data_IF_365582591119
#
_entry.id   IF_365582591119
#
_cell.length_a   1.000
_cell.length_b   1.000
_cell.length_c   1.000
_cell.angle_alpha   90.00
_cell.angle_beta   90.00
_cell.angle_gamma   90.00
#
_symmetry.space_group_name_H-M   'P 1'
#
loop_
_entity.id
_entity.type
_entity.pdbx_description
1 polymer ?
#
# COMPACT_ATOMS: atom_id res chain seq x y z
N UNK A 1 -2.42 10.15 -0.53
CA UNK A 1 -2.07 9.59 0.24
C UNK A 1 -0.28 8.34 0.27
N UNK A 2 0.94 8.79 0.83
CA UNK A 2 1.12 7.28 0.49
C UNK A 2 2.04 7.14 2.10
N UNK A 3 2.69 6.09 2.39
CA UNK A 3 3.46 5.93 3.30
C UNK A 3 4.49 4.69 2.71
N UNK A 4 5.95 5.18 3.12
CA UNK A 4 7.43 4.67 2.52
C UNK A 4 7.96 4.55 4.08
N UNK A 5 8.47 3.98 4.41
CA UNK A 5 10.05 3.28 5.69
C UNK A 5 11.19 4.09 4.87
N UNK A 6 11.32 3.83 3.75
CA UNK A 6 12.69 4.75 2.83
C UNK A 6 12.52 6.05 2.59
N UNK A 7 13.45 7.02 2.64
CA UNK A 7 13.67 8.11 2.88
C UNK A 7 13.63 8.60 0.77
N UNK A 8 14.48 7.84 0.70
CA UNK A 8 14.79 8.24 -0.61
C UNK A 8 13.36 7.19 -1.57
N UNK A 9 13.13 6.53 -1.18
CA UNK A 9 11.32 6.31 -2.03
C UNK A 9 10.63 7.51 -1.66
N UNK A 10 10.43 8.16 -0.74
CA UNK A 10 9.60 9.24 -0.42
C UNK A 10 9.93 10.41 -1.03
N UNK A 11 11.34 11.06 -1.35
CA UNK A 11 12.18 11.79 -2.08
C UNK A 11 11.78 11.61 -3.31
N UNK A 12 12.14 10.21 -4.43
CA UNK A 12 11.23 10.07 -5.63
C UNK A 12 9.97 10.68 -5.92
N UNK A 13 8.93 10.27 -4.73
CA UNK A 13 7.54 10.56 -4.97
C UNK A 13 7.48 11.93 -4.93
N UNK A 14 7.97 12.60 -4.24
CA UNK A 14 8.09 14.47 -4.10
C UNK A 14 8.31 14.73 -5.13
N UNK A 15 9.82 14.26 -5.76
CA UNK A 15 10.18 14.77 -7.22
C UNK A 15 9.57 14.52 -8.46
N UNK A 16 9.12 13.26 -8.33
CA UNK A 16 7.76 12.78 -10.01
C UNK A 16 6.42 13.76 -9.30
N UNK A 17 5.90 13.73 -8.42
CA UNK A 17 4.94 14.89 -8.06
C UNK A 17 4.47 16.53 -8.25
N UNK A 18 5.93 16.80 -8.13
CA UNK A 18 6.28 18.16 -8.46
C UNK A 18 6.51 18.43 -10.15
N UNK A 19 7.51 17.65 -10.44
CA UNK A 19 7.70 17.40 -12.25
C UNK A 19 5.94 17.55 -13.24
N UNK A 20 4.93 16.69 -12.15
CA UNK A 20 4.19 16.50 -13.09
C UNK A 20 3.01 17.88 -13.24
N UNK A 21 3.18 18.35 -12.06
CA UNK A 21 2.14 19.58 -11.81
C UNK A 21 2.81 20.76 -12.26
N UNK A 22 4.23 21.33 -13.01
CA UNK A 22 5.07 22.50 -13.61
C UNK A 22 4.46 22.08 -15.15
N UNK A 23 2.87 21.77 -15.41
CA UNK A 23 2.09 21.84 -16.73
C UNK A 23 2.52 23.26 -17.01
N UNK A 24 2.32 24.73 -16.00
CA UNK A 24 2.00 25.80 -16.55
C UNK A 24 3.17 26.62 -15.93
N UNK A 25 4.73 26.61 -16.42
CA UNK A 25 5.57 27.76 -16.72
C UNK A 25 5.89 28.50 -15.82
N UNK A 26 5.48 28.72 -14.26
CA UNK A 26 5.41 30.04 -13.37
C UNK A 26 6.65 29.29 -12.85
N UNK A 27 7.64 29.65 -13.09
CA UNK A 27 8.72 29.83 -12.09
C UNK A 27 9.19 30.51 -10.97
N UNK A 28 8.02 29.61 -10.35
CA UNK A 28 8.13 30.04 -8.47
C UNK A 28 9.51 29.32 -7.77
N UNK A 29 9.95 29.09 -7.90
CA UNK A 29 11.66 27.96 -7.53
C UNK A 29 11.28 27.80 -5.92
N UNK A 30 9.38 27.68 -5.27
CA UNK A 30 9.37 27.03 -4.16
C UNK A 30 9.60 25.71 -4.38
N UNK A 31 9.91 25.18 -3.08
CA UNK A 31 9.68 23.62 -2.99
C UNK A 31 8.28 23.94 -2.56
N UNK A 32 7.11 23.13 -2.93
CA UNK A 32 5.80 23.42 -3.31
C UNK A 32 5.47 22.07 -1.83
N UNK A 33 6.44 21.47 -1.35
CA UNK A 33 6.01 20.53 0.09
C UNK A 33 6.47 21.11 1.33
N UNK A 34 5.94 20.74 2.17
CA UNK A 34 5.73 21.49 3.88
C UNK A 34 5.93 19.91 4.49
N UNK A 35 7.24 20.10 5.30
CA UNK A 35 8.34 19.15 5.93
C UNK A 35 7.49 19.22 7.47
N UNK A 36 6.76 18.50 8.13
CA UNK A 36 6.38 18.10 8.98
C UNK A 36 7.59 16.55 10.30
N UNK A 37 8.53 17.06 11.15
CA UNK A 37 9.14 16.10 12.07
C UNK A 37 8.11 15.41 13.36
N UNK A 38 7.88 14.39 13.47
CA UNK A 38 6.62 14.01 14.66
C UNK A 38 7.79 12.82 15.68
N UNK A 39 7.45 13.05 16.68
CA UNK A 39 7.85 11.98 17.46
C UNK A 39 7.74 11.04 16.80
N UNK A 40 8.95 9.63 17.69
CA UNK A 40 8.80 8.51 16.78
C UNK A 40 9.72 8.30 15.58
N UNK A 41 10.21 9.20 14.96
CA UNK A 41 10.68 9.42 13.96
C UNK A 41 10.05 9.12 12.17
N UNK A 42 8.63 9.79 12.72
CA UNK A 42 7.89 10.06 11.77
C UNK A 42 8.15 11.56 11.06
N UNK A 43 7.97 11.27 9.57
CA UNK A 43 7.79 12.83 8.90
C UNK A 43 6.85 12.72 7.62
N UNK A 44 6.39 13.92 7.99
CA UNK A 44 4.84 14.19 6.97
C UNK A 44 5.22 15.08 6.36
N UNK A 45 5.32 14.68 5.31
CA UNK A 45 5.43 15.90 3.74
C UNK A 45 3.84 16.51 3.53
N UNK A 46 3.37 17.65 3.13
CA UNK A 46 2.33 18.29 2.55
C UNK A 46 2.61 18.80 1.35
N UNK A 47 2.24 18.48 0.28
CA UNK A 47 2.07 19.34 -0.86
C UNK A 47 1.34 20.70 -1.00
N UNK A 48 1.51 21.36 -1.17
CA UNK A 48 0.92 22.62 -1.45
C UNK A 48 0.08 22.58 -1.68
N UNK A 49 -0.86 22.31 -2.86
CA UNK A 49 -2.20 21.69 -3.61
C UNK A 49 -2.86 21.36 -2.85
N UNK A 50 -2.72 20.57 -1.27
CA UNK A 50 -3.72 20.13 -0.16
C UNK A 50 -3.59 18.70 -0.64
N UNK A 51 -3.65 18.59 -1.72
CA UNK A 51 -3.98 16.99 -2.24
C UNK A 51 -2.97 15.88 -1.86
N UNK A 52 -2.40 16.52 -2.02
CA UNK A 52 -0.98 14.99 -1.26
C UNK A 52 -0.34 15.14 -0.02
N UNK A 53 -0.31 13.66 0.54
CA UNK A 53 0.39 13.81 1.94
C UNK A 53 1.54 12.55 1.61
N UNK A 54 2.18 12.80 2.16
CA UNK A 54 3.49 11.74 1.96
C UNK A 54 4.16 11.08 3.58
N UNK A 55 4.12 9.70 4.05
CA UNK A 55 4.37 9.53 5.23
C UNK A 55 6.58 8.47 5.14
N UNK A 56 6.89 9.36 5.63
CA UNK A 56 8.04 8.89 5.67
C UNK A 56 7.91 8.09 7.56
N UNK A 57 7.67 6.89 7.53
CA UNK A 57 6.90 6.08 8.42
C UNK A 57 7.28 4.42 8.21
N UNK A 58 7.79 3.95 9.50
CA UNK A 58 7.09 2.40 9.38
C UNK A 58 5.57 2.36 9.73
N UNK A 59 5.19 1.28 8.52
CA UNK A 59 3.68 1.02 8.50
C UNK A 59 3.06 0.26 9.52
N UNK A 60 4.38 -0.10 10.59
CA UNK A 60 3.66 -0.72 12.07
C UNK A 60 3.62 0.46 12.85
N UNK A 61 4.05 1.40 12.78
CA UNK A 61 3.81 2.55 13.75
C UNK A 61 2.48 3.19 13.85
N UNK A 62 1.78 3.21 14.88
CA UNK A 62 0.43 4.01 14.63
C UNK A 62 0.50 5.22 14.36
N UNK A 63 -0.40 5.30 13.66
CA UNK A 63 -0.88 7.36 12.88
C UNK A 63 -2.56 6.60 13.19
N UNK A 64 -2.72 7.16 13.90
CA UNK A 64 -4.18 7.25 14.51
C UNK A 64 -4.77 8.45 14.07
N UNK A 65 -4.43 9.85 13.67
CA UNK A 65 -5.13 10.35 12.33
C UNK A 65 -5.32 9.65 10.72
N UNK A 66 -5.11 8.35 10.61
CA UNK A 66 -5.43 7.86 9.26
C UNK A 66 -6.74 6.82 9.66
N UNK A 67 -6.67 6.61 10.68
CA UNK A 67 -7.93 6.08 11.49
C UNK A 67 -9.05 6.09 10.69
N UNK A 68 -9.97 4.66 9.53
CA UNK A 68 -11.00 5.13 9.74
C UNK A 68 -10.85 5.94 8.04
N UNK A 69 -10.08 6.86 7.78
CA UNK A 69 -10.22 7.82 6.90
C UNK A 69 -10.19 7.53 5.45
N UNK A 70 -9.71 6.32 4.94
CA UNK A 70 -9.48 6.47 3.41
C UNK A 70 -11.07 5.82 2.97
N UNK A 71 -11.37 5.96 1.53
CA UNK A 71 -12.16 5.03 1.28
C UNK A 71 -11.74 4.06 0.68
N UNK A 72 -10.77 4.13 -0.36
CA UNK A 72 -9.58 3.11 -1.14
C UNK A 72 -7.84 3.30 -0.36
N UNK A 73 -7.29 2.07 -0.48
CA UNK A 73 -6.50 1.75 -0.17
C UNK A 73 -5.91 1.17 -1.61
N UNK A 74 -4.80 1.57 -1.47
CA UNK A 74 -3.78 0.65 -2.95
C UNK A 74 -2.46 0.17 -2.30
N UNK A 75 -2.44 -1.30 -2.37
CA UNK A 75 -1.03 -1.96 -1.25
C UNK A 75 -0.88 -2.68 -3.29
N UNK A 76 0.63 -2.52 -3.89
CA UNK A 76 1.32 -2.94 -4.63
C UNK A 76 2.11 -3.65 -3.92
N UNK A 77 2.30 -5.20 -3.74
CA UNK A 77 3.45 -5.82 -3.73
C UNK A 77 3.46 -6.34 -2.25
N UNK A 78 3.69 -4.69 -1.39
CA UNK A 78 3.61 -4.95 0.39
C UNK A 78 2.96 -6.34 0.95
N UNK A 79 2.16 -6.79 0.63
CA UNK A 79 1.78 -8.11 1.70
C UNK A 79 2.39 -9.36 1.57
N UNK A 80 2.82 -9.21 0.31
CA UNK A 80 3.68 -10.03 -0.59
C UNK A 80 5.21 -10.21 -0.54
N UNK A 81 5.48 -9.13 -0.08
CA UNK A 81 7.29 -8.74 0.31
C UNK A 81 7.27 -9.18 1.87
N UNK A 82 6.48 -9.17 2.59
CA UNK A 82 6.40 -9.28 4.34
C UNK A 82 6.63 -10.59 4.65
N UNK A 83 7.35 -10.80 5.30
CA UNK A 83 7.56 -12.46 5.74
C UNK A 83 6.36 -12.85 6.53
N UNK A 84 5.86 -14.07 6.71
CA UNK A 84 4.62 -14.24 7.13
C UNK A 84 3.90 -13.79 8.56
N UNK A 85 5.12 -14.11 9.34
CA UNK A 85 4.83 -14.01 10.62
C UNK A 85 4.33 -12.41 10.91
N UNK A 86 4.56 -11.27 9.64
CA UNK A 86 4.78 -10.08 9.67
C UNK A 86 2.97 -9.69 9.07
N UNK A 87 2.51 -10.53 8.21
CA UNK A 87 1.09 -10.15 7.63
C UNK A 87 0.24 -9.64 8.60
N UNK A 88 0.07 -10.51 9.41
CA UNK A 88 -1.17 -10.15 10.15
C UNK A 88 -1.06 -9.28 11.13
N UNK A 89 -0.39 -8.67 11.66
CA UNK A 89 0.09 -6.94 12.21
C UNK A 89 -0.29 -5.97 10.85
N UNK A 90 0.43 -6.13 9.81
CA UNK A 90 0.10 -5.18 8.44
C UNK A 90 -1.37 -5.62 8.13
N UNK A 91 -1.92 -6.51 7.95
CA UNK A 91 -3.73 -6.64 7.75
C UNK A 91 -4.29 -5.64 9.06
N UNK A 92 -4.63 -5.77 9.50
CA UNK A 92 -4.60 -4.94 10.95
C UNK A 92 -4.69 -3.64 10.81
N UNK A 93 -3.67 -3.06 10.53
CA UNK A 93 -3.27 -1.75 10.63
C UNK A 93 -3.66 -1.26 8.87
N UNK A 94 -3.87 -2.21 7.91
CA UNK A 94 -4.13 -1.41 6.96
C UNK A 94 -5.98 -1.67 7.04
N UNK A 95 -6.48 -2.34 7.75
CA UNK A 95 -8.04 -2.16 8.33
C UNK A 95 -8.31 -1.06 9.12
N UNK A 96 -7.05 -0.71 9.69
CA UNK A 96 -8.02 0.46 10.46
C UNK A 96 -7.45 1.34 9.89
N UNK A 97 -6.80 1.67 8.55
CA UNK A 97 -7.11 3.01 8.02
C UNK A 97 -8.13 3.14 6.71
N UNK A 98 -8.43 2.05 6.94
CA UNK A 98 -9.89 2.04 5.61
C UNK A 98 -10.77 1.95 6.38
N UNK A 99 -11.99 2.55 5.58
CA UNK A 99 -13.37 3.43 6.17
C UNK A 99 -14.25 1.98 6.57
N UNK A 100 -14.49 1.29 7.50
CA UNK A 100 -15.41 0.60 7.75
C UNK A 100 -16.70 0.54 7.18
N UNK A 101 -17.27 -0.38 6.88
CA UNK A 101 -18.38 -1.05 5.82
C UNK A 101 -19.09 -0.80 4.48
N UNK A 102 -17.65 0.47 4.40
CA UNK A 102 -17.72 1.44 2.60
C UNK A 102 -16.34 0.85 1.79
N UNK A 103 -15.04 1.34 2.77
CA UNK A 103 -14.00 1.45 2.11
C UNK A 103 -13.06 0.06 1.53
N UNK A 104 -12.63 0.31 0.27
CA UNK A 104 -11.99 -0.69 -0.48
C UNK A 104 -10.61 -0.79 -0.03
N UNK A 105 -9.92 -1.75 -0.28
CA UNK A 105 -8.40 -2.23 -0.84
C UNK A 105 -8.34 -3.24 -1.75
N UNK A 106 -7.31 -2.44 -2.27
CA UNK A 106 -6.98 -2.47 -3.73
C UNK A 106 -5.77 -3.61 -3.94
N UNK A 107 -5.52 -4.51 -3.61
CA UNK A 107 -4.29 -5.64 -3.92
C UNK A 107 -3.90 -5.76 -4.84
N UNK A 108 -2.22 -5.67 -5.68
CA UNK A 108 -1.50 -6.32 -5.70
C UNK A 108 -0.88 -6.79 -5.38
N UNK A 109 -0.76 -8.44 -6.44
CA UNK A 109 0.52 -9.61 -5.71
C UNK A 109 0.95 -10.40 -7.01
N UNK A 110 2.02 -10.82 -6.43
CA UNK A 110 2.58 -12.11 -7.27
C UNK A 110 2.04 -13.24 -6.90
N UNK A 111 1.33 -13.92 -8.11
CA UNK A 111 1.28 -15.72 -8.71
C UNK A 111 2.23 -16.05 -9.14
N UNK A 112 2.87 -16.75 -8.71
CA UNK A 112 4.09 -18.02 -8.81
C UNK A 112 3.30 -19.08 -9.92
N UNK A 113 3.68 -19.25 -11.28
CA UNK A 113 3.43 -20.55 -11.94
C UNK A 113 4.12 -21.52 -11.80
N UNK A 114 4.98 -21.73 -10.35
CA UNK A 114 5.84 -22.81 -10.29
C UNK A 114 5.64 -23.78 -9.03
N UNK A 115 5.65 -25.22 -9.33
CA UNK A 115 5.67 -25.82 -8.20
C UNK A 115 6.70 -26.19 -7.17
N UNK A 116 6.15 -27.01 -6.68
CA UNK A 116 7.46 -27.00 -5.17
C UNK A 116 8.24 -25.81 -4.41
N UNK A 117 9.55 -25.59 -4.04
CA UNK A 117 9.93 -24.79 -3.27
C UNK A 117 10.34 -23.34 -4.36
N UNK A 118 10.12 -23.75 -4.97
CA UNK A 118 10.03 -22.31 -5.79
C UNK A 118 8.91 -20.96 -5.49
N UNK A 119 7.99 -21.79 -5.29
CA UNK A 119 6.21 -21.31 -5.16
C UNK A 119 6.48 -20.49 -3.77
N UNK A 120 7.34 -21.26 -2.55
CA UNK A 120 7.58 -21.06 -1.29
C UNK A 120 8.56 -19.94 -1.31
N UNK A 121 9.47 -19.49 -2.55
CA UNK A 121 10.72 -18.43 -2.43
C UNK A 121 9.95 -16.86 -2.24
N UNK A 122 10.76 -16.76 -1.64
CA UNK A 122 10.68 -15.37 -1.56
C UNK A 122 11.69 -13.82 -1.03
N UNK A 123 10.98 -12.96 -1.06
CA UNK A 123 10.36 -12.09 -1.36
C UNK A 123 10.77 -11.61 -2.31
N UNK A 124 9.33 -11.26 -3.32
CA UNK A 124 8.02 -11.50 -3.22
C UNK A 124 7.79 -12.74 -2.57
N UNK A 125 6.84 -13.08 -2.09
CA UNK A 125 6.14 -14.38 -1.82
C UNK A 125 4.93 -14.67 -3.04
N UNK A 126 4.70 -16.06 -3.11
CA UNK A 126 3.23 -16.42 -3.99
C UNK A 126 2.54 -16.24 -3.03
N UNK A 127 1.41 -15.48 -3.35
CA UNK A 127 -0.25 -14.77 -3.16
C UNK A 127 -0.88 -15.19 -3.96
N UNK A 128 -1.83 -16.14 -3.23
CA UNK A 128 -2.67 -16.49 -3.83
C UNK A 128 -4.31 -15.60 -3.00
N UNK A 129 -5.72 -15.54 -3.46
CA UNK A 129 -7.01 -14.88 -2.84
C UNK A 129 -6.95 -15.69 -1.64
N UNK A 130 -6.77 -17.15 -1.46
CA UNK A 130 -6.95 -18.01 -0.13
C UNK A 130 -6.04 -17.72 0.94
N UNK A 131 -4.75 -17.23 0.79
CA UNK A 131 -3.35 -16.03 1.60
C UNK A 131 -4.21 -15.23 1.77
N UNK A 132 -4.81 -14.08 1.15
CA UNK A 132 -5.39 -13.10 0.61
C UNK A 132 -6.33 -13.10 2.22
N UNK A 133 -7.29 -14.05 2.66
CA UNK A 133 -8.71 -14.28 3.18
C UNK A 133 -7.91 -14.99 4.48
N UNK A 134 -7.30 -15.70 4.42
CA UNK A 134 -6.99 -16.13 5.60
C UNK A 134 -7.73 -15.12 6.85
N UNK A 135 -8.08 -16.17 8.05
CA UNK A 135 -8.56 -15.36 9.11
C UNK A 135 -7.49 -14.38 10.06
N UNK A 136 -6.24 -15.02 10.08
CA UNK A 136 -4.82 -14.24 10.38
C UNK A 136 -4.37 -12.62 9.41
N UNK A 137 -5.36 -12.53 8.28
CA UNK A 137 -4.85 -11.53 7.20
C UNK A 137 -5.99 -10.71 6.99
N UNK A 138 -5.94 -10.35 6.09
CA UNK A 138 -7.08 -9.44 5.60
C UNK A 138 -8.78 -9.92 5.89
N UNK A 139 -8.89 -11.43 5.69
CA UNK A 139 -9.89 -11.70 6.16
C UNK A 139 -10.78 -11.60 7.53
N UNK A 140 -10.27 -11.44 8.79
CA UNK A 140 -10.47 -11.01 9.80
C UNK A 140 -11.45 -9.85 9.62
N UNK A 141 -11.23 -8.90 8.65
CA UNK A 141 -11.62 -7.51 8.46
C UNK A 141 -12.14 -7.09 7.21
N UNK A 142 -11.95 -8.01 6.17
CA UNK A 142 -12.30 -7.67 5.04
C UNK A 142 -13.18 -9.01 4.45
N UNK A 143 -14.14 -8.42 3.46
CA UNK A 143 -14.86 -9.59 2.37
C UNK A 143 -14.36 -9.33 1.01
N UNK A 144 -14.12 -10.88 0.16
CA UNK A 144 -13.87 -10.87 -0.92
C UNK A 144 -14.66 -9.94 -2.14
N UNK A 145 -14.15 -9.54 -2.59
CA UNK A 145 -15.48 -8.80 -3.82
C UNK A 145 -15.04 -9.12 -5.61
N UNK A 146 -13.59 -9.22 -5.76
CA UNK A 146 -13.46 -9.63 -6.64
C UNK A 146 -11.91 -10.07 -7.41
N UNK A 147 -11.69 -10.84 -8.21
CA UNK A 147 -10.59 -11.21 -8.63
C UNK A 147 -10.13 -10.29 -9.76
N UNK A 148 -9.38 -9.27 -10.82
CA UNK A 148 -8.91 -8.81 -11.34
C UNK A 148 -8.54 -9.90 -12.90
N UNK A 149 -7.76 -11.24 -12.11
CA UNK A 149 -6.74 -11.88 -13.13
C UNK A 149 -5.20 -11.24 -13.20
N UNK A 150 -4.72 -11.42 -14.33
CA UNK A 150 -3.61 -10.84 -14.93
C UNK A 150 -3.52 -9.39 -14.87
N UNK A 151 -3.03 -8.54 -14.37
CA UNK A 151 -2.83 -6.95 -14.76
C UNK A 151 -1.67 -6.63 -15.87
N UNK A 152 -0.88 -6.88 -15.45
CA UNK A 152 0.11 -7.01 -16.78
C UNK A 152 1.35 -7.98 -16.69
N UNK A 153 1.66 -8.04 -18.04
CA UNK A 153 2.66 -8.87 -17.74
C UNK A 153 3.89 -8.54 -17.52
N UNK A 154 4.55 -9.62 -16.76
CA UNK A 154 6.13 -9.30 -16.55
C UNK A 154 7.23 -10.18 -16.68
N UNK A 155 8.06 -9.84 -17.17
CA UNK A 155 9.69 -10.13 -17.65
C UNK A 155 10.15 -11.18 -16.80
N UNK A 156 9.47 -11.68 -15.87
CA UNK A 156 10.20 -12.86 -15.06
C UNK A 156 8.86 -13.89 -15.72
N UNK A 157 9.26 -15.35 -16.47
CA UNK A 157 8.82 -16.30 -16.44
C UNK A 157 7.99 -16.77 -15.26
N UNK A 158 6.85 -17.61 -15.82
CA UNK A 158 6.51 -18.19 -14.48
C UNK A 158 5.73 -17.14 -13.05
N UNK A 159 5.81 -16.22 -13.57
CA UNK A 159 5.94 -14.69 -12.54
C UNK A 159 4.88 -14.11 -13.75
N UNK A 160 3.26 -14.10 -12.49
CA UNK A 160 1.85 -13.10 -12.33
C UNK A 160 1.55 -11.87 -12.11
N UNK A 161 1.14 -10.96 -11.86
CA UNK A 161 0.93 -9.54 -11.04
C UNK A 161 -0.82 -10.17 -11.25
N UNK A 162 -1.52 -10.08 -10.24
CA UNK A 162 -2.67 -10.62 -9.96
C UNK A 162 -3.14 -9.25 -9.28
N UNK A 163 -4.48 -8.84 -9.59
CA UNK A 163 -4.79 -7.84 -9.06
C UNK A 163 -5.77 -8.50 -7.70
N UNK A 164 -6.79 -7.84 -6.47
CA UNK A 164 -7.99 -8.52 -5.81
C UNK A 164 -8.27 -7.47 -5.33
N UNK A 165 -9.73 -6.99 -5.16
CA UNK A 165 -10.55 -6.43 -4.72
C UNK A 165 -11.49 -6.34 -3.37
N UNK A 166 -10.83 -6.13 -2.30
CA UNK A 166 -11.87 -6.15 -1.11
C UNK A 166 -12.04 -5.64 -0.37
N UNK A 167 -13.72 -5.53 0.41
CA UNK A 167 -14.18 -4.73 0.95
C UNK A 167 -14.52 -4.74 2.83
N UNK A 168 -13.85 -3.60 2.83
CA UNK A 168 -14.38 -3.43 4.43
C UNK A 168 -15.32 -3.68 5.44
N UNK A 169 -15.04 -4.74 6.38
CA UNK A 169 -16.26 -4.95 6.86
C UNK A 169 -16.67 -3.99 7.67
N UNK A 170 -18.06 -3.89 8.18
CA UNK A 170 -18.81 -2.99 9.30
C UNK A 170 -18.43 -3.09 10.55
N UNK A 171 -17.99 -2.21 11.19
CA UNK A 171 -17.04 -2.66 12.95
C UNK A 171 -18.68 -3.46 13.37
N UNK A 172 -18.32 -4.64 14.18
CA UNK A 172 -18.93 -5.51 14.83
C UNK A 172 -19.44 -4.83 16.44
#
# INVERSE_FOLDING_TARGET
>A
MAIDVVPAAVEAMRNQFSVANDGDGSDDGGNPWFKEERSGGTVVWRHGSGTVTLYESDIFAPLPELEGTFDAVYDKDSFGALDLHMRPKYCERIAAYVKPGAGILYAEVKYKDVDGPGRKSGPPYHVEKEDLMEQGNFGAAFEYVAGLGELYKLTIPGVRQTGHILRRCARK
#
